data_IF_398436533950
#
_entry.id   IF_398436533950
#
_cell.length_a   1.000
_cell.length_b   1.000
_cell.length_c   1.000
_cell.angle_alpha   90.00
_cell.angle_beta   90.00
_cell.angle_gamma   90.00
#
_symmetry.space_group_name_H-M   'P 1'
#
loop_
_entity.id
_entity.type
_entity.pdbx_description
1 polymer ?
#
# COMPACT_ATOMS: atom_id res chain seq x y z
N UNK A 1 -17.58 -9.11 -10.85
CA UNK A 1 -18.44 -9.41 -9.16
C UNK A 1 -17.38 -7.19 -9.01
N UNK A 2 -17.53 -6.74 -8.39
CA UNK A 2 -17.44 -5.54 -7.88
C UNK A 2 -16.68 -5.79 -6.72
N UNK A 3 -15.55 -5.64 -6.04
CA UNK A 3 -14.91 -5.99 -4.51
C UNK A 3 -15.86 -5.45 -3.58
N UNK A 4 -16.39 -4.16 -4.25
CA UNK A 4 -17.29 -3.12 -3.42
C UNK A 4 -18.56 -3.96 -3.02
N UNK A 5 -19.07 -4.80 -3.53
CA UNK A 5 -20.31 -5.25 -2.84
C UNK A 5 -19.95 -6.02 -1.85
N UNK A 6 -18.96 -6.56 -1.22
CA UNK A 6 -19.18 -7.44 -0.21
C UNK A 6 -18.92 -6.87 1.19
N UNK A 7 -19.83 -6.90 1.90
CA UNK A 7 -19.80 -6.52 3.61
C UNK A 7 -18.89 -7.23 4.17
N UNK A 8 -17.73 -6.86 3.53
CA UNK A 8 -16.46 -7.02 4.10
C UNK A 8 -15.01 -6.08 4.32
N UNK A 9 -14.22 -6.30 4.83
CA UNK A 9 -12.72 -5.80 4.41
C UNK A 9 -12.02 -6.21 3.34
N UNK A 10 -12.18 -5.84 2.42
CA UNK A 10 -11.18 -6.64 1.54
C UNK A 10 -9.55 -5.96 1.64
N UNK A 11 -8.86 -7.07 1.82
CA UNK A 11 -7.20 -6.72 2.14
C UNK A 11 -6.51 -7.43 0.72
N UNK A 12 -5.61 -6.71 -0.01
CA UNK A 12 -5.04 -7.20 -1.49
C UNK A 12 -3.36 -6.93 -1.00
N UNK A 13 -2.54 -8.26 -0.86
CA UNK A 13 -1.58 -8.03 -0.68
C UNK A 13 -0.66 -8.34 -2.04
N UNK A 14 0.51 -7.50 -2.44
CA UNK A 14 1.17 -7.50 -3.48
C UNK A 14 2.90 -7.40 -3.11
N UNK A 15 3.48 -8.01 -4.35
CA UNK A 15 4.89 -7.55 -3.74
C UNK A 15 5.40 -6.65 -4.03
N UNK A 16 6.78 -5.67 -3.83
CA UNK A 16 6.65 -4.57 -3.77
C UNK A 16 7.93 -4.47 -5.17
N UNK A 17 7.27 -3.51 -6.06
CA UNK A 17 7.91 -3.23 -7.19
C UNK A 17 8.81 -1.60 -7.31
N UNK A 18 9.24 -1.02 -8.23
CA UNK A 18 9.79 0.13 -8.25
C UNK A 18 9.06 0.69 -9.82
N UNK A 19 8.96 2.56 -9.73
CA UNK A 19 8.88 3.01 -10.95
C UNK A 19 9.82 4.08 -10.71
N UNK A 20 10.15 4.74 -12.48
CA UNK A 20 10.78 5.80 -11.75
C UNK A 20 9.70 6.81 -12.21
N UNK A 21 9.19 8.18 -11.58
CA UNK A 21 8.73 9.13 -11.83
C UNK A 21 9.30 10.30 -12.47
N UNK A 22 9.46 11.10 -13.31
CA UNK A 22 9.98 12.45 -13.78
C UNK A 22 9.19 13.44 -13.63
N UNK A 23 9.91 14.47 -12.45
CA UNK A 23 9.22 15.87 -11.99
C UNK A 23 9.26 16.96 -12.92
N UNK A 24 8.17 17.46 -12.81
CA UNK A 24 8.08 18.96 -14.25
C UNK A 24 9.65 19.66 -13.72
N UNK A 25 10.68 19.63 -12.61
CA UNK A 25 11.45 20.20 -12.80
C UNK A 25 12.93 19.63 -13.43
N UNK A 26 12.68 17.98 -14.11
CA UNK A 26 13.15 17.05 -14.38
C UNK A 26 13.57 16.13 -13.53
N UNK A 27 14.01 16.08 -12.54
CA UNK A 27 14.48 14.96 -11.38
C UNK A 27 13.40 13.77 -11.57
N UNK A 28 14.34 12.88 -11.76
CA UNK A 28 13.69 11.44 -11.73
C UNK A 28 13.89 10.77 -10.26
N UNK A 29 12.73 10.42 -9.60
CA UNK A 29 12.69 9.71 -8.29
C UNK A 29 12.04 8.17 -8.69
N UNK A 30 12.71 7.32 -7.90
CA UNK A 30 12.08 5.79 -7.69
C UNK A 30 10.89 5.97 -6.40
N UNK A 31 9.92 5.35 -6.75
CA UNK A 31 9.01 5.07 -6.51
C UNK A 31 8.68 3.64 -6.31
N UNK A 32 8.17 3.17 -5.00
CA UNK A 32 7.85 1.86 -4.35
C UNK A 32 6.47 1.83 -4.54
N UNK A 33 5.99 0.87 -5.06
CA UNK A 33 4.66 0.50 -5.83
C UNK A 33 4.47 -0.99 -5.44
N UNK A 34 2.77 -1.40 -5.57
CA UNK A 34 2.53 -2.86 -5.43
C UNK A 34 2.93 -3.03 -6.86
N UNK A 35 3.59 -4.37 -6.94
CA UNK A 35 3.87 -5.37 -8.12
C UNK A 35 2.68 -5.51 -9.04
N UNK A 36 1.96 -4.83 -9.47
CA UNK A 36 1.00 -5.00 -10.50
C UNK A 36 0.89 -4.70 -11.93
N UNK A 37 0.28 -4.96 -12.62
CA UNK A 37 0.60 -4.78 -14.42
C UNK A 37 0.29 -3.22 -14.23
N UNK A 38 1.68 -2.78 -15.15
CA UNK A 38 1.41 -1.38 -14.74
C UNK A 38 0.27 -0.52 -15.41
N UNK A 39 -0.29 -1.16 -16.79
CA UNK A 39 -1.24 -0.69 -16.75
C UNK A 39 -2.68 -0.71 -15.97
N UNK A 40 -2.64 -1.00 -14.96
CA UNK A 40 -3.80 -1.23 -14.01
C UNK A 40 -3.30 -0.77 -12.35
N UNK A 41 -1.94 -0.76 -12.36
CA UNK A 41 -1.66 -0.56 -11.11
C UNK A 41 -2.14 0.98 -10.61
N UNK A 42 -1.81 2.03 -11.45
CA UNK A 42 -2.66 3.32 -11.09
C UNK A 42 -3.96 3.26 -10.83
N UNK A 43 -4.78 2.71 -11.41
CA UNK A 43 -6.24 2.47 -11.49
C UNK A 43 -6.49 1.71 -9.96
N UNK A 44 -6.22 0.53 -9.64
CA UNK A 44 -5.63 0.29 -8.37
C UNK A 44 -5.80 0.97 -7.44
N UNK A 45 -4.84 1.66 -7.36
CA UNK A 45 -4.39 2.26 -6.20
C UNK A 45 -5.14 3.65 -6.44
N UNK A 46 -5.95 4.06 -7.24
CA UNK A 46 -6.52 5.23 -7.24
C UNK A 46 -7.90 4.53 -6.30
N UNK A 47 -8.63 3.52 -6.72
CA UNK A 47 -9.93 3.11 -6.30
C UNK A 47 -9.47 2.22 -4.89
N UNK A 48 -8.74 2.12 -4.02
CA UNK A 48 -8.72 1.34 -3.04
C UNK A 48 -8.68 2.51 -2.13
N UNK A 49 -8.84 2.14 -0.94
CA UNK A 49 -8.72 3.61 -0.04
C UNK A 49 -7.56 3.54 1.08
N UNK A 50 -7.34 2.64 0.99
CA UNK A 50 -6.07 2.77 1.66
C UNK A 50 -4.74 1.63 0.93
N UNK A 51 -3.90 2.24 1.19
CA UNK A 51 -2.64 2.02 0.47
C UNK A 51 -1.40 2.06 0.72
N UNK A 52 -0.94 0.90 1.46
CA UNK A 52 0.33 1.05 2.30
C UNK A 52 1.32 0.02 2.34
N UNK A 53 2.66 0.36 2.56
CA UNK A 53 3.95 -0.46 2.44
C UNK A 53 4.46 -1.16 3.59
N UNK A 54 4.75 -2.05 3.45
CA UNK A 54 4.92 -3.42 4.46
C UNK A 54 6.51 -3.08 5.02
N UNK A 55 6.68 -2.15 6.11
CA UNK A 55 7.99 -2.21 7.14
C UNK A 55 8.40 -2.96 7.66
N UNK A 56 9.64 -3.53 7.45
CA UNK A 56 10.09 -4.25 8.90
C UNK A 56 11.23 -3.26 9.78
N UNK A 57 11.19 -2.95 10.86
CA UNK A 57 12.49 -2.34 11.61
C UNK A 57 13.48 -3.09 12.16
N UNK A 58 14.50 -2.79 12.96
CA UNK A 58 15.75 -3.82 13.06
C UNK A 58 15.42 -4.51 14.17
N UNK A 59 14.27 -4.19 15.17
CA UNK A 59 14.03 -5.25 16.41
C UNK A 59 13.13 -5.94 15.90
N UNK A 60 12.56 -6.26 14.74
CA UNK A 60 11.85 -7.48 13.73
C UNK A 60 10.19 -6.75 13.44
N UNK A 61 10.10 -6.08 14.16
CA UNK A 61 8.75 -5.57 14.54
C UNK A 61 8.19 -5.24 12.39
N UNK A 62 7.07 -4.82 12.23
CA UNK A 62 6.33 -5.28 11.10
C UNK A 62 5.32 -4.01 11.26
N UNK A 63 5.17 -3.44 10.30
CA UNK A 63 4.03 -2.18 10.37
C UNK A 63 4.00 -1.61 9.18
N UNK A 64 2.77 -1.10 8.50
CA UNK A 64 2.16 -0.20 7.65
C UNK A 64 3.08 1.23 7.59
N UNK A 65 3.66 1.97 6.97
CA UNK A 65 3.30 3.11 6.15
C UNK A 65 2.32 3.19 5.22
N UNK A 66 1.33 4.44 5.83
CA UNK A 66 0.10 4.63 5.21
C UNK A 66 0.16 6.48 4.62
N UNK A 67 1.20 6.86 4.57
CA UNK A 67 1.75 8.42 4.96
C UNK A 67 2.47 8.01 3.81
N UNK A 68 2.21 8.50 2.54
CA UNK A 68 3.04 8.26 1.15
C UNK A 68 3.69 9.62 1.04
N UNK A 69 5.10 9.61 0.37
CA UNK A 69 5.94 10.57 0.09
C UNK A 69 6.38 10.40 -1.39
N UNK A 70 7.43 11.13 -1.50
CA UNK A 70 8.37 10.70 -2.56
C UNK A 70 8.77 9.74 -3.45
N UNK A 71 9.21 8.89 -2.52
CA UNK A 71 9.62 7.59 -2.53
C UNK A 71 8.73 6.22 -2.53
N UNK A 72 7.59 6.43 -1.94
CA UNK A 72 6.64 5.62 -1.68
C UNK A 72 5.28 5.83 -1.74
N UNK A 73 4.67 5.28 -2.59
CA UNK A 73 2.77 5.44 -2.68
C UNK A 73 2.44 5.02 -1.55
N UNK A 74 1.55 5.92 -0.68
CA UNK A 74 0.85 5.26 0.45
C UNK A 74 0.00 6.85 0.65
N UNK A 75 -1.73 5.71 0.87
CA UNK A 75 -2.58 7.15 0.77
C UNK A 75 -3.44 5.92 2.03
N UNK A 76 -4.34 6.93 3.02
CA UNK A 76 -4.47 6.79 3.93
C UNK A 76 -5.93 7.65 3.79
N UNK A 77 -7.98 6.97 3.27
CA UNK A 77 -8.73 7.98 3.20
C UNK A 77 -9.72 7.23 4.46
N UNK A 78 -9.33 6.65 5.43
CA UNK A 78 -10.53 6.28 6.28
C UNK A 78 -10.25 7.29 7.59
N UNK A 79 -8.84 7.21 7.85
CA UNK A 79 -8.69 8.11 9.32
C UNK A 79 -7.35 8.64 8.96
N UNK A 80 -6.71 9.60 10.26
CA UNK A 80 -5.21 9.71 10.08
C UNK A 80 -4.03 9.94 10.60
N UNK A 81 -4.05 8.47 10.38
CA UNK A 81 -3.25 7.43 10.83
C UNK A 81 -2.12 7.64 9.82
N UNK A 82 -0.38 7.72 9.93
CA UNK A 82 0.08 7.87 9.38
C UNK A 82 1.08 6.83 8.80
N UNK A 83 0.87 5.30 9.79
CA UNK A 83 1.12 3.96 10.10
C UNK A 83 0.81 3.32 10.71
N UNK A 84 0.20 1.88 10.87
CA UNK A 84 0.00 1.16 11.83
C UNK A 84 0.71 -0.14 12.14
N UNK A 85 0.74 -0.86 12.78
CA UNK A 85 1.50 -2.44 13.32
C UNK A 85 0.59 -3.22 12.63
N UNK A 86 1.45 -4.33 11.80
CA UNK A 86 0.91 -5.28 10.95
C UNK A 86 -0.10 -5.81 11.49
N UNK A 87 -0.29 -5.94 13.01
CA UNK A 87 -1.62 -6.87 13.91
C UNK A 87 -2.81 -6.54 13.41
N UNK A 88 -2.66 -4.73 13.26
CA UNK A 88 -3.82 -3.44 13.63
C UNK A 88 -4.46 -3.88 12.21
N UNK A 89 -4.52 -4.43 11.19
CA UNK A 89 -4.93 -4.87 9.77
C UNK A 89 -4.64 -6.60 9.49
N UNK A 90 -4.05 -7.23 9.76
CA UNK A 90 -3.90 -8.43 9.80
C UNK A 90 -3.75 -9.18 10.90
N UNK A 91 -5.27 -9.31 11.11
CA UNK A 91 -5.42 -10.09 12.71
C UNK A 91 -4.77 -11.55 12.87
N UNK A 92 -4.15 -12.25 14.00
CA UNK A 92 -3.24 -13.43 13.69
C UNK A 92 -4.25 -14.01 13.87
N UNK A 93 -5.39 -14.45 14.10
CA UNK A 93 -6.75 -15.04 14.28
C UNK A 93 -7.05 -15.97 12.42
N UNK A 94 -6.16 -15.27 11.49
CA UNK A 94 -6.55 -15.76 10.38
C UNK A 94 -5.51 -16.75 9.96
N UNK A 95 -6.21 -18.00 9.28
CA UNK A 95 -6.06 -19.20 9.36
C UNK A 95 -5.58 -18.63 7.62
N UNK A 96 -4.09 -19.19 7.39
CA UNK A 96 -3.20 -19.27 6.73
C UNK A 96 -3.69 -20.73 5.71
N UNK A 97 -4.57 -20.42 4.78
CA UNK A 97 -5.22 -21.32 4.16
C UNK A 97 -4.16 -21.24 2.60
#
# INVERSE_FOLDING_TARGET
ETFNSLEANVLFTAWETTRNITHDDGQQYTQFIPDIRDKIVNHIMGIVHIVGQLVKKADGTRGFVLEGNQSVFAKNHLDSRNGCLQSELLPSDVPVT
#
